data_IF_774521840498
#
_entry.id   IF_774521840498
#
_cell.length_a   1.000
_cell.length_b   1.000
_cell.length_c   1.000
_cell.angle_alpha   90.00
_cell.angle_beta   90.00
_cell.angle_gamma   90.00
#
_symmetry.space_group_name_H-M   'P 1'
#
loop_
_entity.id
_entity.type
_entity.pdbx_description
1 polymer ?
#
# COMPACT_ATOMS: atom_id res chain seq x y z
N UNK A 1 -47.06 42.76 44.58
CA UNK A 1 -46.29 41.63 43.74
C UNK A 1 -45.52 41.20 43.73
N UNK A 2 -44.97 39.91 43.69
CA UNK A 2 -43.63 39.95 43.85
C UNK A 2 -43.20 38.87 42.42
N UNK A 3 -42.37 39.22 41.73
CA UNK A 3 -42.13 38.81 40.22
C UNK A 3 -40.82 37.40 40.94
N UNK A 4 -41.48 36.48 40.47
CA UNK A 4 -40.07 35.06 40.42
C UNK A 4 -39.83 35.09 39.42
N UNK A 5 -38.01 35.02 39.14
CA UNK A 5 -37.60 34.83 37.96
C UNK A 5 -37.05 33.28 37.76
N UNK A 6 -38.22 32.84 36.28
CA UNK A 6 -37.60 31.75 36.21
C UNK A 6 -36.52 31.29 35.77
N UNK A 7 -35.78 30.56 36.24
CA UNK A 7 -34.17 30.01 36.17
C UNK A 7 -35.01 28.66 34.65
N UNK A 8 -34.01 28.87 33.58
CA UNK A 8 -34.19 28.19 32.47
C UNK A 8 -32.74 27.57 32.53
N UNK A 9 -33.11 26.05 33.02
CA UNK A 9 -32.10 25.01 33.33
C UNK A 9 -31.56 24.37 31.96
N UNK A 10 -30.52 25.10 30.92
CA UNK A 10 -30.12 24.40 29.91
C UNK A 10 -29.08 23.18 30.03
N UNK A 11 -29.85 22.35 29.91
CA UNK A 11 -29.13 20.70 29.80
C UNK A 11 -28.53 20.75 28.85
N UNK A 12 -27.22 20.79 28.70
CA UNK A 12 -26.13 20.10 27.86
C UNK A 12 -26.15 18.88 27.67
N UNK A 13 -26.56 18.08 26.49
CA UNK A 13 -26.32 16.95 26.51
C UNK A 13 -24.53 16.89 25.90
N UNK A 14 -23.97 16.17 26.52
CA UNK A 14 -22.53 16.23 26.05
C UNK A 14 -22.34 14.62 25.38
N UNK A 15 -22.66 14.72 23.88
CA UNK A 15 -22.31 13.34 23.39
C UNK A 15 -21.07 13.04 23.91
N UNK A 16 -20.76 12.23 24.89
CA UNK A 16 -19.17 11.07 24.55
C UNK A 16 -19.31 10.51 23.22
N UNK A 17 -18.54 11.11 22.30
CA UNK A 17 -18.05 10.37 21.33
C UNK A 17 -17.35 8.93 21.97
N UNK A 18 -17.62 8.20 21.76
CA UNK A 18 -16.64 6.84 22.28
C UNK A 18 -15.67 6.32 21.22
N UNK A 19 -14.40 6.91 21.90
CA UNK A 19 -13.67 6.44 21.07
C UNK A 19 -13.15 5.35 20.69
N UNK A 20 -13.37 4.48 19.04
CA UNK A 20 -12.89 3.59 19.06
C UNK A 20 -11.88 3.04 19.01
N UNK A 21 -11.41 2.06 19.57
CA UNK A 21 -10.26 1.50 19.57
C UNK A 21 -9.80 0.82 18.05
N UNK A 22 -8.74 1.43 17.81
CA UNK A 22 -8.27 1.26 16.01
C UNK A 22 -7.55 -0.54 16.16
N UNK A 23 -8.40 -0.94 15.07
CA UNK A 23 -8.22 -2.23 15.12
C UNK A 23 -7.07 -2.81 14.83
N UNK A 24 -6.47 -3.50 15.42
CA UNK A 24 -4.74 -3.85 15.42
C UNK A 24 -4.25 -4.23 13.75
N UNK A 25 -3.67 -3.36 13.55
CA UNK A 25 -3.18 -3.85 11.68
C UNK A 25 -3.13 -5.65 11.96
N UNK A 26 -3.26 -6.31 10.43
CA UNK A 26 -2.92 -7.55 10.27
C UNK A 26 -1.84 -7.77 8.83
N UNK A 27 -1.11 -7.87 8.96
CA UNK A 27 -0.48 -7.93 7.86
C UNK A 27 -0.82 -9.42 6.80
N UNK A 28 -0.96 -9.64 5.84
CA UNK A 28 -0.74 -10.50 5.07
C UNK A 28 0.28 -10.49 3.81
N UNK A 29 0.89 -11.39 3.53
CA UNK A 29 1.86 -12.36 2.77
C UNK A 29 1.28 -12.07 1.33
N UNK A 30 1.49 -10.64 0.78
CA UNK A 30 1.25 -10.18 -0.59
C UNK A 30 1.20 -11.74 -1.87
N UNK A 31 2.65 -12.18 -1.15
CA UNK A 31 2.78 -13.32 -2.65
C UNK A 31 1.33 -14.51 -2.18
N UNK A 32 0.78 -14.49 -1.17
CA UNK A 32 -0.41 -15.24 -1.19
C UNK A 32 -2.01 -15.05 -2.04
N UNK A 33 -1.65 -13.76 -2.37
CA UNK A 33 -2.65 -12.83 -3.09
C UNK A 33 -2.56 -12.98 -4.93
N UNK A 34 -3.55 -12.17 -5.70
CA UNK A 34 -3.72 -12.23 -6.58
C UNK A 34 -2.13 -11.55 -7.60
N UNK A 35 -1.16 -11.98 -8.03
CA UNK A 35 -0.24 -10.64 -8.63
C UNK A 35 -0.84 -11.00 -10.44
N UNK A 36 -0.89 -9.99 -10.82
CA UNK A 36 -1.28 -9.41 -12.00
C UNK A 36 -0.04 -8.88 -13.04
N UNK A 37 -0.21 -9.09 -14.69
CA UNK A 37 0.74 -8.26 -15.12
C UNK A 37 2.16 -9.04 -15.44
N UNK A 38 1.84 -10.85 -14.85
CA UNK A 38 3.25 -11.45 -15.59
C UNK A 38 2.97 -12.57 -16.55
N UNK A 39 3.65 -12.51 -17.51
CA UNK A 39 3.12 -13.84 -18.75
C UNK A 39 3.04 -15.12 -18.45
N UNK A 40 4.00 -15.41 -17.47
CA UNK A 40 4.38 -16.35 -17.21
C UNK A 40 4.94 -16.39 -15.74
N UNK A 41 4.69 -17.56 -14.49
CA UNK A 41 4.67 -17.88 -13.28
C UNK A 41 6.46 -18.07 -12.93
N UNK A 42 7.19 -17.21 -12.09
CA UNK A 42 8.28 -17.51 -11.80
C UNK A 42 8.62 -17.85 -10.45
N UNK A 43 9.87 -18.47 -9.94
CA UNK A 43 9.47 -18.60 -8.77
C UNK A 43 9.82 -17.79 -7.43
N UNK A 44 10.29 -16.60 -7.46
CA UNK A 44 10.30 -15.52 -6.95
C UNK A 44 8.88 -14.47 -7.77
N UNK A 45 7.62 -14.56 -6.74
CA UNK A 45 6.41 -14.25 -7.23
C UNK A 45 6.25 -12.28 -7.72
N UNK A 46 7.74 -12.09 -7.36
CA UNK A 46 7.83 -10.08 -7.62
C UNK A 46 8.94 -10.41 -8.77
N UNK A 47 9.39 -11.64 -9.74
CA UNK A 47 10.21 -11.11 -10.78
C UNK A 47 9.17 -11.20 -12.04
N UNK A 48 9.54 -10.25 -13.04
CA UNK A 48 8.67 -10.39 -14.05
C UNK A 48 9.23 -11.41 -15.10
N UNK A 49 10.18 -12.19 -15.01
CA UNK A 49 11.07 -12.84 -15.99
C UNK A 49 11.82 -14.07 -15.38
N UNK A 50 11.49 -14.95 -15.94
CA UNK A 50 12.44 -16.11 -15.21
C UNK A 50 13.45 -16.34 -16.11
N UNK A 51 15.23 -15.29 -15.18
CA UNK A 51 15.91 -15.56 -16.57
C UNK A 51 17.07 -16.82 -16.41
N UNK A 52 16.35 -18.03 -15.97
CA UNK A 52 16.80 -19.56 -15.54
C UNK A 52 16.27 -20.03 -16.95
N UNK A 53 14.77 -19.96 -17.07
CA UNK A 53 14.25 -20.24 -18.27
C UNK A 53 14.44 -19.46 -19.59
N UNK A 54 14.32 -18.30 -19.36
CA UNK A 54 14.99 -17.51 -20.87
C UNK A 54 16.18 -16.64 -20.36
N UNK A 55 17.17 -17.18 -21.42
CA UNK A 55 18.46 -16.60 -21.74
C UNK A 55 18.08 -14.99 -22.05
N UNK A 56 19.07 -13.88 -21.01
CA UNK A 56 18.47 -12.56 -21.31
C UNK A 56 20.26 -12.22 -21.66
N UNK A 57 20.57 -10.53 -22.08
CA UNK A 57 21.35 -10.43 -22.36
C UNK A 57 22.53 -10.30 -20.66
N UNK A 58 23.34 -10.19 -20.82
CA UNK A 58 24.49 -10.20 -19.92
C UNK A 58 24.52 -8.74 -19.22
N UNK A 59 23.94 -8.08 -19.44
CA UNK A 59 23.22 -6.53 -18.89
C UNK A 59 22.02 -6.14 -18.06
N UNK A 60 20.99 -7.17 -18.54
CA UNK A 60 19.73 -7.08 -18.62
C UNK A 60 19.25 -8.01 -17.34
N UNK A 61 20.24 -9.00 -16.35
CA UNK A 61 19.47 -9.64 -15.60
C UNK A 61 18.80 -9.04 -14.37
N UNK A 62 19.13 -7.77 -13.94
CA UNK A 62 18.85 -6.88 -12.76
C UNK A 62 17.15 -6.08 -13.15
N UNK A 63 16.71 -6.04 -14.31
CA UNK A 63 15.67 -5.71 -14.72
C UNK A 63 14.57 -6.42 -14.95
N UNK A 64 15.18 -7.63 -15.47
CA UNK A 64 14.16 -8.76 -14.99
C UNK A 64 13.41 -9.25 -13.65
N UNK A 65 14.17 -8.36 -12.79
CA UNK A 65 14.04 -8.56 -11.07
C UNK A 65 13.27 -7.56 -10.56
N UNK A 66 12.98 -6.92 -11.78
CA UNK A 66 12.17 -5.21 -11.00
C UNK A 66 10.82 -5.42 -11.21
N UNK A 67 9.91 -5.48 -10.64
CA UNK A 67 8.18 -5.53 -10.50
C UNK A 67 7.86 -4.92 -11.55
N UNK A 68 8.05 -4.31 -12.44
CA UNK A 68 7.26 -3.03 -13.29
C UNK A 68 6.38 -3.42 -13.84
N UNK A 69 5.09 -2.91 -13.63
CA UNK A 69 3.71 -3.13 -14.19
C UNK A 69 3.40 -4.44 -14.03
N UNK A 70 3.84 -5.05 -12.46
CA UNK A 70 3.22 -5.88 -11.90
C UNK A 70 2.50 -5.56 -10.94
N UNK A 71 1.26 -6.08 -10.25
CA UNK A 71 0.11 -5.52 -9.60
C UNK A 71 -0.33 -6.90 -8.75
N UNK A 72 -0.50 -6.06 -7.40
CA UNK A 72 -1.23 -7.10 -6.86
C UNK A 72 -2.67 -6.73 -6.08
N UNK A 73 -3.64 -7.65 -6.66
CA UNK A 73 -5.13 -7.39 -6.68
C UNK A 73 -5.97 -8.26 -5.23
N UNK A 74 -6.50 -7.44 -4.52
CA UNK A 74 -6.99 -8.11 -3.09
C UNK A 74 -8.45 -6.62 -3.22
N UNK A 75 -9.12 -7.69 -2.24
CA UNK A 75 -10.58 -7.60 -1.46
C UNK A 75 -10.37 -7.27 -0.02
N UNK A 76 -10.52 -5.72 0.28
CA UNK A 76 -10.56 -5.40 1.54
C UNK A 76 -12.00 -4.60 2.28
N UNK A 77 -12.26 -5.00 3.24
CA UNK A 77 -13.42 -4.26 4.07
C UNK A 77 -12.56 -2.62 5.39
N UNK A 78 -11.11 -3.36 5.58
CA UNK A 78 -10.33 -2.52 6.06
C UNK A 78 -10.41 -0.78 6.01
N UNK A 79 -10.46 -0.29 6.74
CA UNK A 79 -10.51 1.56 6.54
C UNK A 79 -9.25 2.36 6.68
N UNK A 80 -8.32 1.31 6.82
CA UNK A 80 -6.65 1.54 7.11
C UNK A 80 -5.64 0.55 5.86
N UNK A 81 -5.27 1.12 5.15
CA UNK A 81 -4.58 0.09 4.35
C UNK A 81 -2.88 0.88 4.38
N UNK A 82 -2.00 -0.40 5.70
CA UNK A 82 -0.23 0.00 5.29
C UNK A 82 0.17 -1.30 4.48
N UNK A 83 1.48 -1.41 4.31
CA UNK A 83 2.23 -1.99 3.69
C UNK A 83 3.64 -2.27 4.34
N UNK A 84 4.82 -2.78 4.71
CA UNK A 84 5.50 -3.80 4.71
C UNK A 84 5.91 -4.26 3.84
N UNK A 85 7.33 -3.87 3.42
CA UNK A 85 8.28 -4.03 1.44
C UNK A 85 9.63 -4.16 2.02
N UNK A 86 9.91 -4.99 1.14
CA UNK A 86 11.41 -5.21 1.17
C UNK A 86 12.39 -5.03 0.30
N UNK A 87 13.34 -3.98 -0.31
CA UNK A 87 13.62 -3.93 -1.58
C UNK A 87 15.37 -4.55 -1.26
N UNK A 88 15.98 -3.94 -2.88
CA UNK A 88 17.35 -4.55 -2.68
C UNK A 88 18.21 -4.21 -1.89
N UNK A 89 17.92 -2.71 -1.37
CA UNK A 89 18.68 -1.67 -0.22
C UNK A 89 19.64 -1.05 -1.21
N UNK A 90 19.55 -1.06 -2.66
CA UNK A 90 20.37 0.03 -3.21
C UNK A 90 19.84 1.79 -3.00
N UNK A 91 21.06 2.03 -3.07
CA UNK A 91 20.07 4.06 -3.18
C UNK A 91 19.48 4.11 -3.96
N UNK A 92 18.77 4.86 -3.86
CA UNK A 92 17.82 5.44 -5.45
C UNK A 92 18.79 6.20 -6.14
N UNK A 93 18.60 6.40 -7.35
CA UNK A 93 19.53 6.76 -8.78
C UNK A 93 19.12 8.53 -8.92
N UNK A 94 20.32 8.99 -9.36
CA UNK A 94 19.99 10.67 -9.55
C UNK A 94 18.67 11.14 -10.30
N UNK A 95 18.68 10.31 -11.06
CA UNK A 95 17.72 10.07 -12.56
C UNK A 95 15.90 10.37 -11.82
N UNK A 96 15.91 9.76 -10.66
CA UNK A 96 14.27 9.28 -10.17
C UNK A 96 14.47 9.18 -8.89
N UNK A 97 13.03 9.88 -8.75
CA UNK A 97 12.56 10.24 -7.25
C UNK A 97 12.45 8.41 -6.19
N UNK A 98 13.07 7.93 -5.26
CA UNK A 98 12.73 7.44 -4.33
C UNK A 98 11.80 6.57 -4.41
N UNK A 99 10.57 7.48 -4.35
CA UNK A 99 9.27 7.07 -4.35
C UNK A 99 8.44 6.47 -5.77
N UNK A 100 9.63 6.76 -6.67
CA UNK A 100 9.06 6.18 -8.18
C UNK A 100 9.86 5.12 -8.10
N UNK A 101 10.76 4.41 -7.74
CA UNK A 101 11.89 3.39 -7.53
C UNK A 101 11.18 2.83 -6.82
N UNK A 102 11.04 2.90 -5.45
CA UNK A 102 10.53 1.80 -4.40
C UNK A 102 9.38 2.03 -4.11
N UNK A 103 8.97 2.72 -4.74
CA UNK A 103 7.16 2.95 -3.82
C UNK A 103 6.59 2.39 -4.36
N UNK A 104 5.20 1.82 -4.16
CA UNK A 104 3.79 1.46 -4.09
C UNK A 104 2.79 2.44 -4.33
N UNK A 105 1.79 2.39 -5.26
CA UNK A 105 0.95 3.18 -6.16
C UNK A 105 -0.71 2.30 -5.31
N UNK A 106 -1.29 2.84 -4.60
CA UNK A 106 -2.85 2.29 -4.42
C UNK A 106 -3.63 2.89 -5.34
N UNK A 107 -4.71 1.95 -6.06
CA UNK A 107 -5.89 2.39 -6.52
C UNK A 107 -6.91 1.23 -5.97
N UNK A 108 -7.79 2.34 -5.35
CA UNK A 108 -9.27 1.25 -5.27
C UNK A 108 -10.08 1.44 -6.41
N UNK A 109 -11.01 0.75 -6.62
CA UNK A 109 -12.26 0.66 -7.79
C UNK A 109 -13.57 1.38 -7.28
N UNK A 110 -13.84 2.21 -7.91
CA UNK A 110 -14.91 2.96 -7.58
C UNK A 110 -16.01 3.00 -8.86
N UNK A 111 -16.91 2.82 -9.05
CA UNK A 111 -18.16 3.12 -10.17
C UNK A 111 -17.54 2.00 -11.27
N UNK A 112 -16.59 0.95 -10.94
CA UNK A 112 -16.50 0.31 -12.15
C UNK A 112 -14.84 0.74 -12.72
N UNK A 113 -14.53 1.87 -12.13
CA UNK A 113 -13.27 2.30 -12.70
C UNK A 113 -12.19 2.33 -11.37
N UNK A 114 -10.39 2.66 -11.78
CA UNK A 114 -9.79 2.22 -10.84
C UNK A 114 -9.33 3.96 -10.73
N UNK A 115 -9.69 4.33 -9.41
CA UNK A 115 -9.14 6.09 -8.97
C UNK A 115 -7.82 5.46 -7.89
N UNK A 116 -6.61 6.80 -8.01
CA UNK A 116 -5.56 6.48 -7.59
C UNK A 116 -6.30 6.51 -6.45
N UNK A 117 -5.33 6.19 -4.87
CA UNK A 117 -6.38 6.18 -3.47
C UNK A 117 -4.83 6.68 -2.51
N UNK A 118 -3.70 6.20 -3.06
CA UNK A 118 -2.12 6.92 -2.21
C UNK A 118 -0.95 5.97 -2.40
N UNK A 119 0.05 6.19 -1.60
CA UNK A 119 1.47 5.97 -1.97
C UNK A 119 1.98 5.17 -0.55
N UNK A 120 2.10 4.47 -1.09
CA UNK A 120 3.55 3.78 0.03
C UNK A 120 4.90 4.24 -0.32
N UNK A 121 5.16 5.25 0.32
CA UNK A 121 6.53 6.16 0.33
C UNK A 121 7.54 5.36 1.01
N UNK A 122 9.10 4.63 0.37
CA UNK A 122 9.52 4.31 1.10
C UNK A 122 10.52 5.10 1.71
N UNK A 123 11.33 4.29 3.07
CA UNK A 123 12.07 4.91 3.92
C UNK A 123 13.29 4.70 3.65
N UNK A 124 13.74 6.39 3.12
CA UNK A 124 15.28 6.17 2.74
C UNK A 124 15.99 6.64 3.82
N UNK A 125 16.34 5.51 4.40
CA UNK A 125 17.56 5.74 5.83
C UNK A 125 18.54 4.84 5.80
N UNK A 126 19.58 4.72 5.79
CA UNK A 126 20.93 4.18 5.77
C UNK A 126 21.00 2.60 4.91
N UNK A 127 20.10 1.53 4.85
CA UNK A 127 20.29 0.48 4.27
C UNK A 127 18.93 0.38 3.04
N UNK A 128 18.11 1.24 2.93
CA UNK A 128 16.91 1.47 2.68
C UNK A 128 16.45 0.38 1.62
N UNK A 129 16.34 -1.23 2.42
CA UNK A 129 15.75 -2.14 1.95
C UNK A 129 14.74 -3.07 2.90
N UNK A 130 14.61 -2.05 4.14
CA UNK A 130 13.30 -2.16 4.70
C UNK A 130 12.25 -1.23 4.65
N UNK A 131 10.75 -0.89 4.37
CA UNK A 131 10.03 0.26 4.47
C UNK A 131 8.92 -0.50 5.04
N UNK A 132 8.20 0.62 5.87
CA UNK A 132 6.98 0.43 6.16
C UNK A 132 5.86 1.92 6.34
N UNK A 133 4.89 2.05 5.52
CA UNK A 133 4.33 2.87 5.47
C UNK A 133 2.55 3.06 5.56
N UNK A 134 1.99 3.77 6.29
CA UNK A 134 0.25 3.73 5.88
C UNK A 134 0.15 4.35 4.53
N UNK A 135 -0.49 3.67 3.72
CA UNK A 135 -0.57 4.43 2.42
C UNK A 135 -2.08 4.73 2.07
N UNK A 136 -3.11 4.49 3.03
CA UNK A 136 -4.62 5.53 2.97
C UNK A 136 -4.92 5.17 4.30
N UNK A 137 -5.79 5.77 4.74
CA UNK A 137 -6.41 5.81 6.40
C UNK A 137 -8.26 6.41 5.95
N UNK A 138 -8.36 6.24 7.08
CA UNK A 138 -10.11 6.84 7.11
C UNK A 138 -11.01 6.28 6.03
N UNK A 139 -10.82 5.10 4.91
CA UNK A 139 -11.74 5.08 4.30
C UNK A 139 -12.80 4.83 4.83
N UNK A 140 -14.14 4.40 3.52
CA UNK A 140 -14.95 4.29 3.88
C UNK A 140 -15.30 2.91 4.59
N UNK A 141 -16.71 2.54 5.39
CA UNK A 141 -16.87 1.58 5.63
C UNK A 141 -17.29 0.41 4.56
N UNK A 142 -17.34 -0.76 4.18
CA UNK A 142 -17.63 -2.18 3.20
C UNK A 142 -16.49 -2.51 2.40
N UNK A 143 -16.89 -3.11 1.72
CA UNK A 143 -15.67 -4.25 0.91
C UNK A 143 -15.02 -3.03 -0.45
N UNK A 144 -14.08 -3.01 -0.46
CA UNK A 144 -13.16 -2.63 -1.52
C UNK A 144 -12.53 -3.31 -2.43
N UNK A 145 -12.61 -3.26 -4.09
CA UNK A 145 -11.72 -4.00 -4.40
C UNK A 145 -10.05 -2.67 -4.74
N UNK A 146 -9.29 -3.50 -4.61
CA UNK A 146 -7.80 -2.69 -4.70
C UNK A 146 -6.73 -3.36 -5.48
N UNK A 147 -5.81 -2.13 -6.03
CA UNK A 147 -5.19 -3.00 -7.12
C UNK A 147 -3.84 -1.99 -6.31
N UNK A 148 -2.87 -2.71 -6.08
CA UNK A 148 -1.75 -2.14 -5.81
C UNK A 148 -0.25 -2.82 -6.50
N UNK A 149 0.27 -1.41 -7.21
CA UNK A 149 1.36 -1.27 -8.04
C UNK A 149 2.47 -1.64 -7.69
N UNK A 150 3.27 -2.53 -7.62
CA UNK A 150 4.84 -2.59 -7.37
C UNK A 150 5.78 -1.96 -7.62
N UNK A 151 7.05 -1.74 -6.89
CA UNK A 151 8.05 -0.59 -7.45
C UNK A 151 8.60 -0.45 -8.88
N UNK A 152 8.78 0.29 -9.44
CA UNK A 152 8.94 0.59 -10.81
C UNK A 152 10.46 0.09 -10.93
N UNK A 153 11.68 0.43 -10.38
CA UNK A 153 12.67 0.32 -10.40
C UNK A 153 13.83 -0.15 -9.80
N UNK A 154 13.55 -1.39 -8.51
CA UNK A 154 13.87 -2.04 -8.03
C UNK A 154 13.83 -3.65 -7.69
N UNK A 155 14.15 -4.39 -7.37
CA UNK A 155 13.45 -5.61 -6.96
C UNK A 155 13.12 -5.58 -5.90
N UNK A 156 11.61 -5.87 -5.10
CA UNK A 156 10.71 -6.34 -4.61
C UNK A 156 10.90 -7.72 -4.16
N UNK A 157 11.73 -7.82 -2.75
CA UNK A 157 11.93 -9.07 -2.34
C UNK A 157 10.73 -9.87 -1.03
N UNK A 158 10.12 -9.21 -0.77
CA UNK A 158 9.07 -9.23 0.28
C UNK A 158 7.82 -8.59 0.40
N UNK A 159 6.88 -8.55 0.65
CA UNK A 159 5.66 -7.33 0.66
C UNK A 159 4.30 -8.10 1.69
N UNK A 160 4.22 -6.89 2.82
CA UNK A 160 2.77 -7.21 2.79
C UNK A 160 1.99 -6.53 3.37
#
# INVERSE_FOLDING_TARGET
MKHLPLLLLLGGLLSASAARSADPVRYVDAATLTVIGKALPTEQPYNRIDTTRFRVPAKTPGYCYHPTGLAVVFRTDSRTIRARWETSGKNPSDNMAAVAQKGLDLYIRNNGEWVFAGVGRPKINGKNDRHDAAIISNMAEGEKECLLYLPLYDQLKKLE
#
